data_IF_421176274505
#
_entry.id   IF_421176274505
#
_cell.length_a   1.000
_cell.length_b   1.000
_cell.length_c   1.000
_cell.angle_alpha   90.00
_cell.angle_beta   90.00
_cell.angle_gamma   90.00
#
_symmetry.space_group_name_H-M   'P 1'
#
loop_
_entity.id
_entity.type
_entity.pdbx_description
1 polymer ?
#
# COMPACT_ATOMS: atom_id res chain seq x y z
N UNK A 1 -18.10 -19.37 7.62
CA UNK A 1 -17.55 -19.59 8.40
C UNK A 1 -16.37 -18.64 7.83
N UNK A 2 -15.50 -17.65 8.66
CA UNK A 2 -14.67 -16.51 8.08
C UNK A 2 -13.04 -17.17 7.40
N UNK A 3 -12.53 -17.50 6.44
CA UNK A 3 -11.65 -17.78 6.05
C UNK A 3 -10.47 -17.41 7.30
N UNK A 4 -10.17 -16.00 7.45
CA UNK A 4 -9.33 -15.68 8.54
C UNK A 4 -9.21 -16.37 9.75
N UNK A 5 -10.64 -16.78 10.25
CA UNK A 5 -10.87 -17.40 11.79
C UNK A 5 -10.14 -18.74 10.89
N UNK A 6 -10.42 -19.23 10.22
CA UNK A 6 -9.78 -21.00 9.46
C UNK A 6 -8.49 -20.86 9.21
N UNK A 7 -7.55 -19.87 9.09
CA UNK A 7 -6.00 -19.73 8.77
C UNK A 7 -5.89 -19.68 10.08
N UNK A 8 -6.53 -18.68 11.10
CA UNK A 8 -5.87 -18.71 12.48
C UNK A 8 -5.72 -20.02 13.44
N UNK A 9 -6.98 -20.62 13.12
CA UNK A 9 -7.01 -22.10 13.86
C UNK A 9 -6.30 -22.77 13.45
N UNK A 10 -5.70 -23.06 12.23
CA UNK A 10 -4.49 -24.10 11.87
C UNK A 10 -3.48 -23.76 11.38
N UNK A 11 -2.99 -22.21 11.32
CA UNK A 11 -1.64 -21.91 11.08
C UNK A 11 -0.94 -21.26 11.76
N UNK A 12 -1.95 -20.85 13.02
CA UNK A 12 -1.51 -19.83 13.99
C UNK A 12 -0.41 -20.64 15.38
N UNK A 13 0.49 -20.58 15.50
CA UNK A 13 1.04 -21.27 16.50
C UNK A 13 0.71 -20.96 17.98
N UNK A 14 0.25 -19.76 18.26
CA UNK A 14 -0.49 -19.33 19.25
C UNK A 14 -1.85 -20.04 19.68
N UNK A 15 -2.35 -20.47 18.44
CA UNK A 15 -3.52 -20.88 18.81
C UNK A 15 -3.78 -22.57 18.82
N UNK A 16 -4.52 -22.90 20.27
CA UNK A 16 -4.64 -24.00 21.13
C UNK A 16 -6.04 -24.58 21.60
N UNK A 17 -6.42 -25.54 21.37
CA UNK A 17 -7.54 -25.85 22.11
C UNK A 17 -8.95 -24.42 22.05
N UNK A 18 -9.24 -24.07 20.80
CA UNK A 18 -10.16 -22.90 21.06
C UNK A 18 -9.62 -21.34 21.27
N UNK A 19 -8.43 -21.92 21.43
CA UNK A 19 -8.21 -19.85 22.15
C UNK A 19 -6.91 -20.07 21.76
N UNK A 20 -6.47 -18.60 22.47
CA UNK A 20 -5.10 -18.08 21.88
C UNK A 20 -4.01 -18.60 23.06
N UNK A 21 -3.17 -18.81 23.26
CA UNK A 21 -2.13 -19.07 24.52
C UNK A 21 -1.71 -18.07 25.01
N UNK A 22 -1.60 -16.98 24.45
CA UNK A 22 -1.39 -15.72 24.78
C UNK A 22 -2.30 -14.75 25.89
N UNK A 23 -1.79 -14.95 26.84
CA UNK A 23 -2.14 -14.50 28.39
C UNK A 23 -2.44 -13.16 28.32
N UNK A 24 -1.48 -12.38 28.27
CA UNK A 24 -1.41 -10.91 28.47
C UNK A 24 -3.10 -9.97 27.73
N UNK A 25 -3.37 -10.47 26.87
CA UNK A 25 -4.62 -10.27 26.07
C UNK A 25 -5.30 -10.70 25.19
N UNK A 26 -6.67 -10.69 25.00
CA UNK A 26 -8.05 -11.50 24.34
C UNK A 26 -7.67 -11.57 23.29
N UNK A 27 -7.25 -12.45 22.70
CA UNK A 27 -7.42 -12.73 21.27
C UNK A 27 -9.13 -12.59 20.35
N UNK A 28 -8.58 -12.13 19.15
CA UNK A 28 -9.21 -11.37 18.04
C UNK A 28 -10.25 -13.03 17.70
N UNK A 29 -9.49 -14.10 17.27
CA UNK A 29 -9.75 -15.14 16.92
C UNK A 29 -10.30 -16.17 17.79
N UNK A 30 -10.38 -16.05 18.52
CA UNK A 30 -10.30 -16.89 19.78
C UNK A 30 -11.33 -16.67 20.98
N UNK A 31 -11.89 -15.29 21.02
CA UNK A 31 -13.06 -15.01 21.71
C UNK A 31 -14.16 -14.02 21.02
N UNK A 32 -15.64 -14.73 21.43
CA UNK A 32 -16.39 -13.60 20.68
C UNK A 32 -16.60 -12.08 21.30
N UNK A 33 -15.57 -11.62 22.28
CA UNK A 33 -15.88 -10.67 23.09
C UNK A 33 -14.75 -9.73 23.40
N UNK A 34 -13.95 -10.46 21.95
CA UNK A 34 -12.45 -9.34 21.72
C UNK A 34 -12.55 -8.18 21.54
N UNK A 35 -11.99 -7.20 22.38
CA UNK A 35 -11.92 -5.71 22.12
C UNK A 35 -10.84 -5.35 21.43
N UNK A 36 -9.95 -6.15 20.99
CA UNK A 36 -8.90 -6.60 19.86
C UNK A 36 -9.55 -6.48 18.59
N UNK A 37 -9.24 -5.45 17.97
CA UNK A 37 -9.71 -5.21 16.41
C UNK A 37 -8.54 -6.06 15.34
N UNK A 38 -7.23 -5.96 15.62
CA UNK A 38 -5.89 -6.43 15.16
C UNK A 38 -5.01 -7.23 15.73
N UNK A 39 -4.35 -8.08 15.53
CA UNK A 39 -3.29 -9.20 15.89
C UNK A 39 -2.13 -9.21 15.09
N UNK A 40 -1.20 -8.03 15.99
CA UNK A 40 0.29 -8.44 15.15
C UNK A 40 0.89 -9.47 15.29
N UNK A 41 0.65 -10.66 15.88
CA UNK A 41 1.35 -11.89 15.52
C UNK A 41 1.08 -12.24 14.54
N UNK A 42 -0.86 -12.36 14.31
CA UNK A 42 -1.34 -12.91 12.99
C UNK A 42 -0.77 -12.26 11.62
N UNK A 43 -1.05 -11.19 11.85
CA UNK A 43 -0.41 -9.94 10.52
C UNK A 43 0.92 -10.26 10.26
N UNK A 44 1.98 -10.32 10.62
CA UNK A 44 3.43 -10.33 10.46
C UNK A 44 3.92 -12.04 10.59
N UNK A 45 3.27 -13.19 11.33
CA UNK A 45 3.86 -14.22 11.11
C UNK A 45 2.83 -15.38 10.27
N UNK A 46 1.34 -15.47 9.85
CA UNK A 46 0.67 -16.15 9.89
C UNK A 46 -0.27 -15.80 8.16
N UNK A 47 -0.08 -14.67 8.51
CA UNK A 47 -0.89 -14.37 7.09
C UNK A 47 -0.08 -14.03 5.80
N UNK A 48 1.11 -13.67 5.82
CA UNK A 48 2.25 -13.92 4.77
C UNK A 48 1.88 -15.29 4.07
N UNK A 49 1.93 -16.08 5.14
CA UNK A 49 2.05 -17.62 4.08
C UNK A 49 0.92 -17.89 3.61
N UNK A 50 -0.14 -17.28 3.18
CA UNK A 50 -1.37 -17.04 2.42
C UNK A 50 -1.84 -16.04 1.71
N UNK A 51 -1.05 -15.93 0.72
CA UNK A 51 -1.21 -14.52 -0.16
C UNK A 51 -2.54 -13.90 -0.21
N UNK A 52 -3.19 -14.81 -0.77
CA UNK A 52 -4.64 -14.73 -0.97
C UNK A 52 -5.43 -14.57 -0.01
N UNK A 53 -5.61 -14.84 1.28
CA UNK A 53 -6.16 -14.64 2.13
C UNK A 53 -5.93 -13.18 2.70
N UNK A 54 -4.63 -13.03 2.88
CA UNK A 54 -3.77 -11.66 3.26
C UNK A 54 -4.50 -10.79 2.36
N UNK A 55 -4.54 -10.60 0.95
CA UNK A 55 -5.18 -9.74 0.48
C UNK A 55 -6.82 -9.26 0.87
N UNK A 56 -7.26 -10.38 1.12
CA UNK A 56 -8.77 -10.16 1.33
C UNK A 56 -8.88 -9.83 2.69
N UNK A 57 -8.24 -10.21 3.74
CA UNK A 57 -8.01 -9.60 5.01
C UNK A 57 -7.66 -7.84 4.77
N UNK A 58 -7.15 -7.60 4.09
CA UNK A 58 -6.42 -6.24 4.51
C UNK A 58 -7.68 -5.25 2.97
N UNK A 59 -8.30 -5.93 2.41
CA UNK A 59 -9.27 -5.20 1.41
C UNK A 59 -10.35 -5.34 2.33
N UNK A 60 -10.68 -6.43 3.43
CA UNK A 60 -11.95 -6.33 4.12
C UNK A 60 -11.96 -4.86 5.23
N UNK A 61 -10.72 -4.83 5.54
CA UNK A 61 -10.30 -3.99 6.80
C UNK A 61 -10.10 -2.45 6.53
N UNK A 62 -10.20 -2.16 5.17
CA UNK A 62 -9.83 -0.54 5.01
C UNK A 62 -7.98 -0.55 4.62
N UNK A 63 -8.08 -0.41 2.90
CA UNK A 63 -7.06 0.50 2.53
C UNK A 63 -5.60 -1.31 2.88
N UNK A 64 -5.40 -1.88 2.01
CA UNK A 64 -4.35 -1.75 1.45
C UNK A 64 -4.06 -0.32 0.49
N UNK A 65 -2.96 0.27 0.95
CA UNK A 65 -2.65 1.68 -0.13
C UNK A 65 -2.94 1.90 -1.00
N UNK A 66 -4.15 1.83 -1.94
CA UNK A 66 -4.51 2.10 -3.47
C UNK A 66 -3.78 3.19 -3.72
N UNK A 67 -2.90 3.95 -3.01
CA UNK A 67 -2.07 5.16 -3.41
C UNK A 67 -1.18 4.70 -5.06
N UNK A 68 -1.45 5.65 -6.02
CA UNK A 68 -0.72 5.62 -6.82
C UNK A 68 0.91 5.07 -6.47
N UNK A 69 1.42 4.58 -7.22
CA UNK A 69 2.92 4.70 -7.23
C UNK A 69 2.96 5.64 -8.41
N UNK A 70 4.53 6.49 -8.19
CA UNK A 70 4.96 7.26 -9.19
C UNK A 70 5.81 6.82 -10.30
N UNK A 71 5.34 6.81 -11.63
CA UNK A 71 6.23 6.03 -12.68
C UNK A 71 7.85 6.80 -12.43
N UNK A 72 8.23 7.89 -12.10
CA UNK A 72 9.76 8.12 -11.86
C UNK A 72 10.42 8.05 -10.97
N UNK A 73 9.61 7.51 -9.76
CA UNK A 73 10.03 7.25 -8.30
C UNK A 73 9.70 6.19 -8.07
N UNK A 74 9.15 5.62 -8.33
CA UNK A 74 8.36 3.92 -7.38
C UNK A 74 7.32 4.56 -6.47
N UNK A 75 7.94 6.18 -5.58
CA UNK A 75 6.95 5.99 -4.45
C UNK A 75 5.54 6.21 -4.37
N UNK A 76 4.67 6.00 -3.66
CA UNK A 76 3.27 5.80 -3.13
C UNK A 76 3.11 7.42 -3.20
N UNK A 77 1.97 7.96 -3.52
CA UNK A 77 1.56 9.44 -3.71
C UNK A 77 0.00 9.47 -3.51
N UNK A 78 -0.55 10.40 -2.76
CA UNK A 78 -1.95 10.75 -3.39
C UNK A 78 -2.86 11.62 -4.45
N UNK A 79 -3.22 11.27 -5.35
CA UNK A 79 -3.68 12.01 -6.63
C UNK A 79 -4.32 13.33 -6.08
N UNK A 80 -4.05 14.37 -6.44
CA UNK A 80 -5.06 15.42 -6.78
C UNK A 80 -5.94 15.56 -7.76
N UNK A 81 -5.79 14.47 -9.07
CA UNK A 81 -6.48 14.77 -9.97
C UNK A 81 -6.63 13.14 -10.89
N UNK A 82 -6.79 12.73 -11.17
CA UNK A 82 -7.11 11.77 -12.33
C UNK A 82 -6.38 11.49 -13.22
N UNK A 83 -5.77 12.22 -13.60
CA UNK A 83 -4.21 11.85 -14.92
C UNK A 83 -2.95 12.20 -14.29
N UNK A 84 -3.32 12.51 -12.73
CA UNK A 84 -1.43 12.38 -12.32
C UNK A 84 -0.85 10.88 -12.42
N UNK A 85 0.17 11.34 -12.67
CA UNK A 85 0.91 9.96 -12.91
C UNK A 85 2.40 10.11 -12.27
N UNK A 86 2.68 11.40 -11.34
CA UNK A 86 4.04 11.61 -11.38
C UNK A 86 3.46 12.35 -9.68
N UNK A 87 4.35 11.55 -8.74
CA UNK A 87 4.20 12.18 -6.87
C UNK A 87 4.16 13.86 -7.45
N UNK A 88 3.76 15.05 -6.67
CA UNK A 88 4.23 16.55 -6.80
C UNK A 88 5.64 16.92 -7.04
N UNK A 89 6.78 15.92 -6.49
CA UNK A 89 8.12 16.81 -6.29
C UNK A 89 8.37 16.18 -7.78
N UNK A 90 8.50 14.90 -8.45
CA UNK A 90 8.88 14.42 -9.43
C UNK A 90 7.99 14.91 -10.74
N UNK A 91 7.06 15.62 -10.43
CA UNK A 91 6.40 16.42 -11.84
C UNK A 91 6.70 17.81 -11.77
N UNK A 92 7.11 18.60 -10.74
CA UNK A 92 7.78 20.07 -11.05
C UNK A 92 9.24 19.53 -11.48
N UNK A 93 9.85 18.97 -11.25
CA UNK A 93 11.16 18.58 -11.76
C UNK A 93 11.35 18.40 -13.30
N UNK A 94 9.99 17.11 -13.53
CA UNK A 94 9.87 16.67 -15.00
C UNK A 94 9.30 18.06 -15.62
N UNK A 95 8.47 19.48 -15.31
CA UNK A 95 8.12 20.22 -16.07
C UNK A 95 8.99 21.17 -15.87
N UNK A 96 10.19 21.58 -15.17
CA UNK A 96 11.82 22.23 -15.47
C UNK A 96 11.70 21.86 -16.42
N UNK A 97 12.52 20.72 -16.29
CA UNK A 97 13.19 19.90 -17.97
C UNK A 97 12.60 20.21 -19.19
N UNK A 98 11.35 19.57 -19.12
CA UNK A 98 10.51 20.09 -19.89
C UNK A 98 10.28 21.96 -20.66
N UNK A 99 10.41 22.75 -19.66
CA UNK A 99 10.31 24.23 -20.32
C UNK A 99 11.47 24.43 -20.35
N UNK A 100 13.02 24.13 -20.05
CA UNK A 100 13.81 23.88 -20.47
C UNK A 100 14.28 23.82 -21.31
N UNK A 101 13.71 22.87 -22.19
CA UNK A 101 13.91 22.34 -22.99
C UNK A 101 13.17 22.80 -24.20
N UNK A 102 12.02 23.09 -24.20
CA UNK A 102 11.17 24.16 -25.43
C UNK A 102 12.34 25.82 -25.40
N UNK A 103 12.46 26.28 -24.24
CA UNK A 103 13.08 27.41 -24.26
C UNK A 103 14.19 27.65 -25.15
N UNK A 104 14.93 26.45 -24.81
CA UNK A 104 15.99 26.22 -25.76
C UNK A 104 16.09 25.51 -27.25
N UNK A 105 14.39 25.22 -27.84
CA UNK A 105 14.50 24.99 -28.94
C UNK A 105 13.98 26.20 -30.04
N UNK A 106 13.13 26.88 -28.98
CA UNK A 106 12.66 28.10 -29.37
C UNK A 106 13.70 28.98 -29.55
N UNK A 107 14.71 29.20 -29.05
CA UNK A 107 15.98 30.37 -29.12
C UNK A 107 17.17 29.50 -30.28
N UNK A 108 17.31 28.46 -30.36
CA UNK A 108 17.81 27.68 -31.65
C UNK A 108 17.52 27.98 -33.22
N UNK A 109 15.84 28.01 -32.88
CA UNK A 109 14.84 27.98 -33.87
C UNK A 109 14.94 29.31 -34.50
N UNK A 110 14.66 30.67 -33.86
CA UNK A 110 14.69 31.74 -33.91
C UNK A 110 16.11 32.49 -33.96
N UNK A 111 17.14 31.79 -33.98
CA UNK A 111 18.61 31.98 -34.51
C UNK A 111 18.51 31.52 -35.99
N UNK A 112 17.77 30.17 -36.10
CA UNK A 112 18.38 29.96 -37.60
C UNK A 112 17.15 30.48 -38.56
N UNK A 113 16.05 31.24 -38.06
CA UNK A 113 15.31 32.11 -38.78
C UNK A 113 15.83 33.74 -38.99
N UNK A 114 16.64 34.17 -38.17
CA UNK A 114 17.61 35.07 -38.51
C UNK A 114 18.96 35.27 -39.36
N UNK A 115 19.35 33.98 -39.83
CA UNK A 115 20.37 33.51 -40.94
C UNK A 115 19.68 33.50 -41.85
#
# INVERSE_FOLDING_TARGET
MNEVLKLAQNRCANFAEGRCLVTDRTCLYGSPNADIRRCSYFETSVLPAEPAIEMRYYASRGKMDSRPCCDNCGNQFNRTGGRQIYCVACAKEIERVKRNKRNRQYREERKKRAL
#
